data_IF_860192591531
#
_entry.id   IF_860192591531
#
_cell.length_a   1.000
_cell.length_b   1.000
_cell.length_c   1.000
_cell.angle_alpha   90.00
_cell.angle_beta   90.00
_cell.angle_gamma   90.00
#
_symmetry.space_group_name_H-M   'P 1'
#
loop_
_entity.id
_entity.type
_entity.pdbx_description
1 polymer ?
#
# COMPACT_ATOMS: atom_id res chain seq x y z
N UNK A 1 6.84 -10.78 -9.11
CA UNK A 1 6.83 -10.60 -7.57
C UNK A 1 4.73 -10.59 -7.41
N UNK A 2 4.88 -11.69 -6.62
CA UNK A 2 3.28 -11.84 -5.82
C UNK A 2 3.44 -11.06 -4.28
N UNK A 3 1.90 -11.26 -4.03
CA UNK A 3 2.04 -10.63 -2.58
C UNK A 3 2.64 -11.44 -1.39
N UNK A 4 2.53 -12.71 -2.20
CA UNK A 4 2.95 -13.47 -0.36
C UNK A 4 4.70 -13.63 -0.49
N UNK A 5 5.26 -13.83 -2.04
CA UNK A 5 6.36 -13.24 -1.68
C UNK A 5 7.23 -12.33 -1.24
N UNK A 6 6.37 -11.28 -1.33
CA UNK A 6 6.89 -9.88 -0.96
C UNK A 6 6.59 -9.82 0.27
N UNK A 7 5.06 -10.34 1.07
CA UNK A 7 5.57 -10.63 2.61
C UNK A 7 6.47 -11.48 2.98
N UNK A 8 6.69 -12.94 2.42
CA UNK A 8 7.39 -13.34 2.88
C UNK A 8 8.86 -12.62 2.86
N UNK A 9 9.38 -12.40 1.88
CA UNK A 9 10.73 -11.10 2.23
C UNK A 9 10.95 -9.99 3.06
N UNK A 10 9.56 -9.43 2.97
CA UNK A 10 9.20 -8.51 4.03
C UNK A 10 9.70 -8.53 5.46
N UNK A 11 8.98 -9.69 5.90
CA UNK A 11 9.03 -10.51 6.77
C UNK A 11 10.27 -10.85 7.87
N UNK A 12 10.71 -11.73 6.73
CA UNK A 12 11.74 -12.89 7.12
C UNK A 12 13.46 -12.28 6.58
N UNK A 13 12.85 -11.18 5.82
CA UNK A 13 14.77 -10.89 5.57
C UNK A 13 15.03 -9.28 5.67
N UNK A 14 13.29 -8.24 5.26
CA UNK A 14 13.67 -6.80 5.44
C UNK A 14 13.94 -6.36 6.64
N UNK A 15 12.88 -6.62 7.42
CA UNK A 15 12.41 -6.47 8.98
C UNK A 15 13.55 -7.22 10.14
N UNK A 16 13.85 -8.46 10.17
CA UNK A 16 15.18 -8.46 11.05
C UNK A 16 16.11 -7.29 10.82
N UNK A 17 16.47 -6.88 9.73
CA UNK A 17 17.50 -6.31 9.32
C UNK A 17 17.48 -5.04 9.35
N UNK A 18 16.28 -4.11 9.40
CA UNK A 18 16.17 -2.74 10.20
C UNK A 18 16.55 -2.38 11.12
N UNK A 19 17.12 -1.17 10.94
CA UNK A 19 17.70 -0.41 12.49
C UNK A 19 15.81 0.05 12.98
N UNK A 20 15.96 0.07 14.41
CA UNK A 20 14.86 0.32 15.15
C UNK A 20 14.12 1.69 15.00
N UNK A 21 12.63 1.80 14.41
CA UNK A 21 12.35 2.80 14.55
C UNK A 21 12.31 3.50 12.61
N UNK A 22 12.80 2.28 11.60
CA UNK A 22 12.89 2.88 10.20
C UNK A 22 11.87 3.61 9.79
N UNK A 23 11.72 4.26 8.71
CA UNK A 23 10.70 4.68 8.03
C UNK A 23 11.26 3.95 6.52
N UNK A 24 9.70 3.03 6.01
CA UNK A 24 10.19 2.41 4.83
C UNK A 24 9.08 3.19 4.00
N UNK A 25 10.40 3.57 3.01
CA UNK A 25 9.75 4.63 1.05
C UNK A 25 9.10 3.31 0.58
N UNK A 26 7.70 3.29 0.05
CA UNK A 26 7.10 2.26 -0.45
C UNK A 26 6.55 3.06 -1.72
N UNK A 27 6.56 2.66 -3.01
CA UNK A 27 5.95 2.96 -4.26
C UNK A 27 4.53 2.23 -4.39
N UNK A 28 3.92 2.04 -5.31
CA UNK A 28 2.64 2.03 -5.41
C UNK A 28 2.36 0.71 -6.52
N UNK A 29 3.19 -0.33 -6.01
CA UNK A 29 3.46 -1.31 -6.50
C UNK A 29 2.10 -1.87 -5.88
N UNK A 30 1.25 -2.57 -6.83
CA UNK A 30 0.22 -3.69 -6.51
C UNK A 30 0.22 -4.80 -4.80
N UNK A 31 1.33 -5.15 -5.00
CA UNK A 31 1.49 -5.74 -3.83
C UNK A 31 1.78 -5.09 -2.73
N UNK A 32 2.59 -3.77 -2.66
CA UNK A 32 2.47 -3.41 -1.79
C UNK A 32 0.95 -2.35 -1.07
N UNK A 33 0.27 -2.83 -2.24
CA UNK A 33 -1.19 -1.94 -2.27
C UNK A 33 -2.33 -3.02 -1.47
N UNK A 34 -2.04 -4.09 -1.16
CA UNK A 34 -3.14 -5.06 -0.85
C UNK A 34 -3.74 -4.43 0.90
N UNK A 35 -5.43 -4.61 0.59
CA UNK A 35 -5.81 -4.07 1.77
C UNK A 35 -6.24 -4.93 2.91
N UNK A 36 -5.97 -4.61 4.18
CA UNK A 36 -6.05 -4.90 5.12
C UNK A 36 -7.66 -5.10 5.59
N UNK A 37 -8.39 -4.64 5.51
CA UNK A 37 -10.00 -4.83 5.35
C UNK A 37 -10.41 -4.53 3.80
N UNK A 38 -11.50 -5.51 3.87
CA UNK A 38 -12.23 -5.81 2.25
C UNK A 38 -13.08 -5.00 1.75
N UNK A 39 -12.41 -4.03 0.80
CA UNK A 39 -13.16 -2.70 0.44
C UNK A 39 -14.46 -2.76 0.34
N UNK A 40 -15.25 -2.24 0.94
CA UNK A 40 -16.65 -2.15 0.41
C UNK A 40 -16.73 -1.62 -0.80
N UNK A 41 -17.40 -2.41 -2.22
CA UNK A 41 -18.05 -1.91 -3.21
C UNK A 41 -19.59 -2.43 -3.34
N UNK A 42 -19.79 -1.64 -5.04
CA UNK A 42 -21.97 -1.86 -5.07
C UNK A 42 -22.04 -2.80 -5.18
N UNK A 43 -21.32 -3.73 -5.11
CA UNK A 43 -22.02 -5.42 -4.63
C UNK A 43 -22.18 -6.02 -3.71
N UNK A 44 -21.82 -5.05 -2.93
CA UNK A 44 -21.61 -5.48 -0.97
C UNK A 44 -23.48 -5.07 -0.67
N UNK A 45 -23.80 -5.96 0.28
CA UNK A 45 -25.35 -5.67 0.52
C UNK A 45 -25.41 -4.97 1.42
N UNK A 46 -27.04 -4.28 1.05
CA UNK A 46 -27.11 -2.98 2.12
C UNK A 46 -27.00 -3.10 3.62
N UNK A 47 -27.08 -4.27 4.25
CA UNK A 47 -26.83 -4.78 5.51
C UNK A 47 -25.45 -4.53 6.08
N UNK A 48 -24.62 -5.00 4.81
CA UNK A 48 -22.74 -4.84 5.35
C UNK A 48 -22.70 -3.63 4.94
N UNK A 49 -23.28 -2.71 4.73
CA UNK A 49 -22.76 -1.04 4.23
C UNK A 49 -23.32 -0.54 5.45
N UNK A 50 -24.46 -0.60 5.77
CA UNK A 50 -25.07 -0.21 7.53
C UNK A 50 -23.94 -0.89 8.23
N UNK A 51 -23.46 -2.00 8.80
CA UNK A 51 -23.00 -2.19 9.51
C UNK A 51 -21.25 -1.73 9.32
N UNK A 52 -20.69 -1.51 8.65
CA UNK A 52 -19.22 -0.41 8.55
C UNK A 52 -19.79 0.56 8.78
N UNK A 53 -20.68 1.63 8.29
CA UNK A 53 -21.10 2.50 9.12
C UNK A 53 -21.42 2.96 10.56
N UNK A 54 -22.06 1.80 10.91
CA UNK A 54 -22.32 1.18 12.50
C UNK A 54 -20.48 1.50 13.08
N UNK A 55 -19.88 0.62 12.77
CA UNK A 55 -18.54 -0.32 13.09
C UNK A 55 -17.49 1.04 13.17
N UNK A 56 -17.96 1.78 12.34
CA UNK A 56 -16.98 3.22 12.37
C UNK A 56 -18.02 4.36 12.98
N UNK A 57 -18.72 4.62 13.89
CA UNK A 57 -19.91 5.18 14.14
C UNK A 57 -20.11 6.65 13.24
N UNK A 58 -20.11 6.14 12.09
CA UNK A 58 -21.00 7.51 11.24
C UNK A 58 -22.17 7.65 10.78
N UNK A 59 -22.60 8.95 10.56
CA UNK A 59 -24.01 8.68 10.91
C UNK A 59 -24.68 8.49 9.52
N UNK A 60 -25.74 7.53 9.44
CA UNK A 60 -26.78 7.47 8.28
C UNK A 60 -28.15 6.98 9.18
N UNK A 61 -29.05 7.52 7.79
CA UNK A 61 -30.57 6.71 8.46
C UNK A 61 -30.76 5.41 7.82
N UNK A 62 -31.75 4.57 8.75
CA UNK A 62 -32.02 3.32 8.01
C UNK A 62 -32.50 2.98 7.06
N UNK A 63 -33.16 3.71 6.50
CA UNK A 63 -33.70 3.85 5.30
C UNK A 63 -33.47 4.50 4.08
N UNK A 64 -32.16 4.90 4.14
CA UNK A 64 -31.75 5.24 3.24
C UNK A 64 -31.62 4.43 1.79
N UNK A 65 -31.06 4.78 1.16
CA UNK A 65 -31.34 3.47 -0.11
C UNK A 65 -29.42 2.94 -0.37
N UNK A 66 -29.39 2.39 -1.40
CA UNK A 66 -27.80 1.55 -1.28
C UNK A 66 -27.13 2.41 -1.59
N UNK A 67 -27.57 2.97 -2.61
CA UNK A 67 -26.73 4.18 -3.51
C UNK A 67 -26.07 5.40 -2.60
N UNK A 68 -27.79 5.94 -1.55
CA UNK A 68 -26.72 6.49 -0.61
C UNK A 68 -25.80 6.61 0.33
N UNK A 69 -26.45 5.25 0.78
CA UNK A 69 -25.51 4.79 1.84
C UNK A 69 -24.19 4.23 1.32
N UNK A 70 -23.68 3.81 0.10
CA UNK A 70 -22.47 3.92 -0.34
C UNK A 70 -21.72 5.20 -1.13
N UNK A 71 -22.66 6.54 -0.81
CA UNK A 71 -21.90 7.62 -1.20
C UNK A 71 -21.25 7.91 -0.43
N UNK A 72 -22.06 7.87 1.01
CA UNK A 72 -21.16 7.61 2.49
C UNK A 72 -20.24 7.50 2.84
N UNK A 73 -20.02 5.70 2.60
CA UNK A 73 -18.74 4.96 2.16
C UNK A 73 -17.87 5.49 1.32
N UNK A 74 -18.22 5.96 0.05
CA UNK A 74 -17.28 6.29 -0.59
C UNK A 74 -16.35 8.04 -0.14
N UNK A 75 -16.69 8.71 0.47
CA UNK A 75 -16.44 9.60 0.65
C UNK A 75 -15.73 9.55 1.96
N UNK A 76 -15.77 8.52 2.87
CA UNK A 76 -15.28 8.25 4.15
C UNK A 76 -13.60 7.01 3.97
N UNK A 77 -13.99 6.35 2.95
CA UNK A 77 -13.15 5.54 2.29
C UNK A 77 -12.12 5.61 2.18
N UNK A 78 -11.43 6.48 1.83
CA UNK A 78 -10.12 6.54 1.84
C UNK A 78 -9.50 6.84 2.82
N UNK A 79 -9.97 7.30 4.87
CA UNK A 79 -10.05 8.25 5.88
C UNK A 79 -9.42 6.32 6.33
N UNK A 80 -9.86 5.57 5.96
CA UNK A 80 -10.17 3.92 6.73
C UNK A 80 -9.39 3.16 5.59
N UNK A 81 -8.19 3.74 4.22
CA UNK A 81 -7.66 2.69 3.78
C UNK A 81 -6.14 1.87 4.66
N UNK A 82 -6.60 1.08 4.73
CA UNK A 82 -5.21 0.64 5.91
C UNK A 82 -4.51 -0.82 4.59
N UNK A 83 -3.30 -0.89 4.75
CA UNK A 83 -2.54 -1.46 3.87
C UNK A 83 -2.16 -2.91 5.27
N UNK A 84 -1.88 -4.29 4.56
CA UNK A 84 -1.62 -5.26 5.42
C UNK A 84 -0.15 -5.13 5.68
N UNK A 85 0.63 -4.83 4.61
CA UNK A 85 2.36 -4.43 5.04
C UNK A 85 2.36 -3.04 5.76
N UNK A 86 1.72 -2.07 5.99
CA UNK A 86 1.71 -0.99 6.98
C UNK A 86 1.24 -1.67 8.15
N UNK A 87 0.54 -2.10 7.86
CA UNK A 87 0.12 -3.07 9.80
C UNK A 87 1.36 -4.00 10.08
N UNK A 88 2.28 -5.02 9.27
CA UNK A 88 3.08 -5.96 9.86
C UNK A 88 3.97 -5.02 10.04
N UNK A 89 4.49 -3.30 10.02
CA UNK A 89 6.15 -2.85 9.75
C UNK A 89 5.43 -1.64 10.93
N UNK A 90 4.28 -1.10 11.17
CA UNK A 90 3.81 -0.69 12.71
C UNK A 90 4.02 -1.68 14.18
N UNK A 91 3.46 -2.88 13.56
CA UNK A 91 3.59 -3.93 14.70
C UNK A 91 4.86 -4.35 15.04
N UNK A 92 5.73 -3.93 13.91
CA UNK A 92 7.42 -4.17 14.25
C UNK A 92 8.30 -3.00 14.46
N UNK A 93 7.21 -1.67 14.82
CA UNK A 93 7.79 -0.49 15.52
C UNK A 93 8.23 0.61 14.10
N UNK A 94 7.95 0.17 13.04
CA UNK A 94 8.32 1.14 11.94
C UNK A 94 7.40 1.46 11.10
N UNK A 95 7.62 2.74 10.79
CA UNK A 95 6.55 3.59 9.77
C UNK A 95 6.78 3.42 7.86
N UNK A 96 5.37 3.34 7.58
CA UNK A 96 5.32 3.10 6.35
C UNK A 96 5.11 4.75 5.17
N UNK A 97 5.78 5.06 4.47
CA UNK A 97 5.65 6.25 3.47
C UNK A 97 5.20 6.10 2.66
N UNK A 98 3.92 6.06 1.61
CA UNK A 98 3.70 6.00 0.56
C UNK A 98 4.16 6.95 -0.66
N UNK A 99 4.37 6.75 -1.69
CA UNK A 99 5.18 7.79 -2.53
C UNK A 99 3.59 8.12 -3.17
N UNK A 100 3.76 9.09 -4.10
CA UNK A 100 2.46 9.65 -4.66
C UNK A 100 2.42 9.27 -6.13
N UNK A 101 1.52 8.59 -6.82
CA UNK A 101 1.12 7.34 -7.99
C UNK A 101 1.80 8.31 -9.22
N UNK A 102 2.96 7.86 -9.63
CA UNK A 102 3.00 8.32 -10.98
C UNK A 102 4.61 9.93 -10.83
N UNK A 103 5.50 9.38 -9.73
CA UNK A 103 5.88 10.01 -8.98
C UNK A 103 7.41 9.40 -8.77
N UNK A 104 8.00 8.91 -9.54
CA UNK A 104 9.48 7.89 -9.95
C UNK A 104 10.43 8.77 -9.75
N UNK A 105 11.02 10.12 -9.70
CA UNK A 105 11.47 11.17 -9.21
C UNK A 105 11.45 11.59 -7.86
N UNK A 106 10.64 11.48 -7.23
CA UNK A 106 10.61 11.05 -6.06
C UNK A 106 10.98 9.62 -5.23
N UNK A 107 10.96 8.71 -5.81
CA UNK A 107 12.11 7.55 -5.28
C UNK A 107 13.33 7.24 -5.21
N UNK A 108 14.06 7.44 -3.91
CA UNK A 108 15.31 7.67 -4.00
C UNK A 108 16.31 6.37 -4.92
N UNK A 109 15.56 4.99 -4.48
CA UNK A 109 16.35 4.27 -5.62
C UNK A 109 16.36 4.14 -6.52
N UNK A 110 15.47 5.14 -7.16
CA UNK A 110 16.07 5.34 -9.03
C UNK A 110 16.94 6.31 -9.10
N UNK A 111 17.42 6.94 -8.45
CA UNK A 111 19.08 7.85 -8.24
C UNK A 111 20.06 6.56 -8.24
N UNK A 112 20.19 5.65 -6.91
CA UNK A 112 21.13 4.69 -6.58
C UNK A 112 20.80 3.74 -8.26
N UNK A 113 19.94 3.47 -8.85
CA UNK A 113 19.95 2.80 -9.89
C UNK A 113 20.47 2.91 -11.13
N UNK A 114 19.63 4.77 -11.72
CA UNK A 114 20.94 5.06 -12.61
C UNK A 114 22.26 5.46 -12.26
N UNK A 115 22.91 5.47 -11.18
CA UNK A 115 24.12 5.68 -10.88
C UNK A 115 24.42 4.13 -11.53
N UNK A 116 24.18 3.24 -10.79
CA UNK A 116 24.84 1.46 -10.95
C UNK A 116 24.50 1.40 -12.46
N UNK A 117 23.45 1.31 -13.22
CA UNK A 117 23.46 1.27 -14.64
C UNK A 117 24.82 2.03 -14.98
N UNK A 118 24.68 3.13 -14.71
CA UNK A 118 25.88 4.01 -15.84
C UNK A 118 27.52 3.25 -15.49
N UNK A 119 27.25 3.08 -13.99
CA UNK A 119 28.80 2.14 -13.82
C UNK A 119 28.87 0.98 -14.02
N UNK A 120 27.85 0.29 -15.38
CA UNK A 120 27.65 -1.19 -15.36
C UNK A 120 27.83 -0.72 -17.00
N UNK A 121 27.27 0.53 -17.86
CA UNK A 121 27.84 0.86 -18.81
C UNK A 121 28.70 0.91 -18.97
N UNK A 122 29.49 1.52 -18.27
CA UNK A 122 31.11 2.00 -18.56
C UNK A 122 32.14 1.22 -18.73
N UNK A 123 31.33 0.05 -17.69
CA UNK A 123 32.17 -1.34 -17.70
C UNK A 123 31.98 -2.39 -18.98
N UNK A 124 31.25 -2.23 -19.53
CA UNK A 124 30.48 -3.06 -20.82
C UNK A 124 31.47 -2.45 -21.84
N UNK A 125 32.54 -3.44 -21.75
CA UNK A 125 33.51 -3.64 -23.31
C UNK A 125 32.40 -4.32 -24.04
N UNK A 126 32.06 -3.58 -25.18
CA UNK A 126 31.57 -4.57 -25.90
C UNK A 126 32.10 -5.81 -26.52
N UNK A 127 30.94 -7.06 -26.38
CA UNK A 127 31.04 -8.14 -26.95
C UNK A 127 31.86 -7.82 -27.89
N UNK A 128 32.70 -8.43 -28.80
CA UNK A 128 33.53 -8.39 -30.12
C UNK A 128 32.62 -9.79 -30.92
N UNK A 129 31.53 -9.39 -31.57
CA UNK A 129 31.01 -10.10 -32.43
C UNK A 129 31.87 -10.91 -33.59
#
# INVERSE_FOLDING_TARGET
MNYENYKKGLQEMLIPNLPPRSVLVVDNASYHNVQAEKCLTMSSTKSVMKDWLRKRNLPFSEDMLKVDLYSIVQSHKPRFKAYEIDRILCNSGHLVLRLPPYHPDLNPIELVWAALKKYVADKNVDFEV
#
